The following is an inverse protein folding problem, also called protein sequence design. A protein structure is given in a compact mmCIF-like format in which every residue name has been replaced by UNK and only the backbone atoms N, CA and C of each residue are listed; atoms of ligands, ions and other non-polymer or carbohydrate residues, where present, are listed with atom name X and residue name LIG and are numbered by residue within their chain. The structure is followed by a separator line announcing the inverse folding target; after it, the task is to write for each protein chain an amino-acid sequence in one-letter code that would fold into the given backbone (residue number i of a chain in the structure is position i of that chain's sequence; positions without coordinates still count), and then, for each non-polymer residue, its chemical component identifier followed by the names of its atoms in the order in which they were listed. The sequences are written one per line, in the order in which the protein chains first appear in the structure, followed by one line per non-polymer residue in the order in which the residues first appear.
data_IF_475444720601
#
_entry.id   IF_475444720601
#
_cell.length_a   1.000
_cell.length_b   1.000
_cell.length_c   1.000
_cell.angle_alpha   90.00
_cell.angle_beta   90.00
_cell.angle_gamma   90.00
#
_symmetry.space_group_name_H-M   'P 1'
#
loop_
_entity.id
_entity.type
_entity.pdbx_description
1 polymer ?
#
# COMPACT_ATOMS: atom_id res chain seq x y z
N UNK A 1 22.55 10.65 -23.49
CA UNK A 1 21.53 9.65 -22.75
C UNK A 1 22.40 8.96 -21.76
N UNK A 2 22.01 9.02 -20.70
CA UNK A 2 22.01 7.30 -19.67
C UNK A 2 21.61 6.49 -20.17
N UNK A 3 21.84 5.44 -20.84
CA UNK A 3 20.95 4.33 -21.36
C UNK A 3 19.70 3.86 -20.01
N UNK A 4 18.46 3.81 -20.57
CA UNK A 4 17.39 3.48 -20.24
C UNK A 4 17.62 2.20 -19.47
N UNK A 5 18.71 1.40 -20.33
CA UNK A 5 19.17 -0.14 -19.41
C UNK A 5 19.40 0.26 -18.37
N UNK A 6 19.75 1.55 -17.07
CA UNK A 6 19.81 1.60 -15.82
C UNK A 6 18.55 1.70 -14.40
N UNK A 7 17.01 1.54 -15.76
CA UNK A 7 16.36 0.79 -15.32
C UNK A 7 15.65 -0.26 -15.46
N UNK A 8 16.34 -1.32 -16.05
CA UNK A 8 16.67 -2.28 -15.87
C UNK A 8 15.84 -2.73 -14.57
N UNK A 9 14.81 -3.05 -14.08
CA UNK A 9 14.10 -3.32 -12.48
C UNK A 9 14.44 -4.79 -12.89
N UNK A 10 14.71 -6.05 -11.90
CA UNK A 10 14.54 -7.17 -12.28
C UNK A 10 13.33 -8.01 -11.16
N UNK A 11 12.23 -7.15 -11.21
CA UNK A 11 10.62 -7.31 -10.78
C UNK A 11 10.77 -6.47 -9.51
N UNK A 12 9.66 -6.36 -8.56
CA UNK A 12 8.93 -5.70 -7.31
C UNK A 12 9.91 -6.68 -5.87
N UNK A 13 11.08 -6.77 -6.09
CA UNK A 13 11.57 -7.85 -5.13
C UNK A 13 11.15 -9.18 -4.61
N UNK A 14 9.52 -9.15 -4.99
CA UNK A 14 8.98 -10.85 -4.80
C UNK A 14 8.34 -11.54 -6.39
N UNK A 15 7.22 -10.75 -6.53
CA UNK A 15 6.67 -11.03 -7.89
C UNK A 15 7.61 -11.07 -8.78
N UNK A 16 8.23 -11.87 -9.91
CA UNK A 16 8.02 -11.68 -11.38
C UNK A 16 6.95 -11.68 -11.96
N UNK A 17 6.19 -10.71 -12.66
CA UNK A 17 5.07 -10.61 -12.78
C UNK A 17 5.33 -10.56 -14.39
N UNK A 18 6.82 -10.54 -14.93
CA UNK A 18 7.01 -10.26 -16.60
C UNK A 18 7.00 -12.00 -16.92
N UNK A 19 6.70 -12.94 -16.22
CA UNK A 19 6.42 -14.34 -16.46
C UNK A 19 4.76 -14.81 -17.42
N UNK A 20 4.07 -13.61 -16.94
CA UNK A 20 2.46 -13.82 -17.21
C UNK A 20 2.45 -12.47 -18.39
N UNK A 21 1.46 -12.76 -19.27
CA UNK A 21 1.06 -12.03 -20.86
C UNK A 21 0.89 -10.66 -20.31
N UNK A 22 0.85 -9.95 -20.84
CA UNK A 22 0.44 -8.31 -20.67
C UNK A 22 1.23 -7.36 -19.79
N UNK A 23 1.05 -6.27 -20.06
CA UNK A 23 1.92 -4.87 -19.16
C UNK A 23 1.34 -5.04 -17.57
N UNK A 24 1.95 -4.64 -16.68
CA UNK A 24 1.62 -4.14 -15.37
C UNK A 24 1.87 -2.71 -15.25
N UNK A 25 1.08 -1.74 -14.80
CA UNK A 25 1.40 -0.48 -14.11
C UNK A 25 3.22 -0.33 -13.60
N UNK A 26 3.97 0.54 -13.51
CA UNK A 26 4.73 0.79 -13.16
C UNK A 26 4.98 1.23 -11.42
N UNK A 27 5.77 0.47 -10.89
CA UNK A 27 5.54 -0.02 -9.40
C UNK A 27 6.37 1.64 -8.62
N UNK A 28 5.61 1.41 -8.05
CA UNK A 28 6.10 3.18 -7.19
C UNK A 28 7.47 3.48 -6.71
N UNK A 29 8.01 2.10 -6.46
CA UNK A 29 9.69 2.31 -6.75
C UNK A 29 9.99 3.11 -8.26
N UNK A 30 9.58 2.05 -9.31
CA UNK A 30 10.07 2.99 -10.39
C UNK A 30 9.29 4.54 -10.96
N UNK A 31 8.28 4.53 -10.46
CA UNK A 31 8.05 6.12 -10.43
C UNK A 31 8.56 6.98 -9.62
N UNK A 32 8.69 6.65 -8.55
CA UNK A 32 9.65 7.82 -7.90
C UNK A 32 11.26 7.73 -8.50
N UNK A 33 11.63 6.40 -8.82
CA UNK A 33 13.15 6.89 -9.50
C UNK A 33 12.85 7.44 -10.87
N UNK A 34 11.57 7.27 -11.72
CA UNK A 34 11.88 8.00 -12.85
C UNK A 34 11.09 9.13 -12.98
N UNK A 35 10.87 10.03 -12.00
CA UNK A 35 10.64 11.26 -11.21
C UNK A 35 11.63 12.15 -10.78
N UNK A 36 12.67 11.16 -9.96
CA UNK A 36 13.50 11.93 -9.63
C UNK A 36 15.29 11.97 -10.94
N UNK A 37 15.18 10.60 -12.11
CA UNK A 37 15.60 11.37 -12.80
C UNK A 37 15.17 12.11 -13.96
N UNK A 38 13.85 12.03 -14.06
CA UNK A 38 13.66 13.41 -14.66
C UNK A 38 13.57 14.58 -14.10
N UNK A 39 14.24 15.47 -13.22
CA UNK A 39 14.46 16.38 -12.21
C UNK A 39 15.60 16.68 -12.51
N UNK A 40 16.86 15.46 -12.88
CA UNK A 40 18.01 15.37 -12.64
C UNK A 40 18.43 16.03 -14.17
N UNK A 41 17.58 15.75 -14.64
CA UNK A 41 17.64 15.60 -16.44
C UNK A 41 16.89 17.66 -17.06
N UNK A 42 15.79 17.61 -16.24
CA UNK A 42 15.12 19.03 -16.54
C UNK A 42 16.17 19.92 -16.17
N UNK A 43 16.74 20.08 -14.65
CA UNK A 43 18.31 21.06 -14.25
C UNK A 43 19.17 21.03 -15.00
N UNK A 44 19.43 19.78 -16.27
CA UNK A 44 21.24 19.63 -17.21
C UNK A 44 20.36 20.03 -18.36
N UNK A 45 19.45 19.77 -19.05
CA UNK A 45 18.66 20.30 -20.43
C UNK A 45 17.48 20.66 -20.44
N UNK A 46 17.64 21.83 -20.96
CA UNK A 46 15.98 22.42 -21.64
C UNK A 46 15.02 21.89 -22.29
N UNK A 47 15.45 20.87 -22.05
CA UNK A 47 14.48 19.67 -23.24
C UNK A 47 14.44 18.50 -22.65
N UNK A 48 13.71 17.83 -22.22
CA UNK A 48 13.85 16.45 -21.84
C UNK A 48 12.44 15.84 -22.83
N UNK A 49 12.59 14.39 -23.09
CA UNK A 49 11.66 13.69 -24.48
C UNK A 49 11.41 12.47 -23.95
N UNK A 50 10.72 12.09 -23.35
CA UNK A 50 10.38 10.75 -23.63
C UNK A 50 9.47 10.08 -24.51
N UNK A 51 10.74 8.79 -24.88
CA UNK A 51 9.90 8.01 -26.19
C UNK A 51 9.79 6.77 -25.71
N UNK A 52 8.92 5.97 -26.20
CA UNK A 52 8.01 4.80 -25.99
C UNK A 52 7.90 3.78 -27.42
N UNK A 53 8.03 2.41 -27.03
CA UNK A 53 7.16 1.56 -28.01
C UNK A 53 5.74 1.65 -27.66
N UNK A 54 5.12 1.43 -28.87
CA UNK A 54 3.47 1.25 -29.06
C UNK A 54 2.96 -0.02 -27.31
N UNK A 55 4.01 -1.33 -27.82
CA UNK A 55 3.77 -2.14 -26.80
C UNK A 55 3.92 -1.58 -25.28
N UNK A 56 4.96 -0.61 -24.99
CA UNK A 56 5.10 0.30 -23.69
C UNK A 56 4.55 1.18 -23.55
N UNK A 57 3.28 1.77 -24.71
CA UNK A 57 2.43 2.86 -23.95
C UNK A 57 1.77 3.07 -22.80
N UNK A 58 1.00 2.21 -22.29
CA UNK A 58 0.17 2.37 -21.44
C UNK A 58 1.53 2.56 -20.18
N UNK A 59 2.29 1.62 -19.51
CA UNK A 59 3.49 1.96 -18.48
C UNK A 59 3.79 3.53 -18.53
N UNK A 60 4.61 3.77 -20.13
CA UNK A 60 5.05 5.05 -20.01
C UNK A 60 4.02 6.24 -20.00
N UNK A 61 3.05 6.09 -20.42
CA UNK A 61 1.46 6.94 -19.74
C UNK A 61 1.35 7.12 -18.82
N UNK A 62 1.62 6.42 -17.82
CA UNK A 62 1.54 6.16 -16.39
C UNK A 62 3.01 6.99 -15.69
N UNK A 63 3.84 6.82 -16.47
CA UNK A 63 5.08 7.50 -15.84
C UNK A 63 5.17 8.85 -16.29
N UNK A 64 4.97 9.22 -17.65
CA UNK A 64 4.43 11.04 -17.96
C UNK A 64 3.26 11.31 -17.27
N UNK A 65 2.13 10.69 -16.88
CA UNK A 65 1.38 11.13 -16.12
C UNK A 65 1.54 10.97 -14.61
N UNK A 66 2.63 10.13 -13.65
CA UNK A 66 2.63 10.85 -12.73
C UNK A 66 3.63 11.94 -12.82
N UNK A 67 4.37 12.76 -13.68
CA UNK A 67 5.24 13.93 -12.96
C UNK A 67 4.26 15.07 -13.61
N UNK A 68 3.08 14.91 -14.56
CA UNK A 68 1.86 15.91 -14.55
C UNK A 68 1.57 15.87 -12.82
N UNK A 69 1.00 14.56 -12.79
CA UNK A 69 0.35 15.08 -11.10
C UNK A 69 1.48 15.10 -9.56
N UNK A 70 2.24 14.43 -9.71
CA UNK A 70 3.22 14.59 -8.74
C UNK A 70 4.12 15.57 -9.03
N UNK A 71 4.66 15.92 -10.15
CA UNK A 71 5.68 17.13 -10.06
C UNK A 71 5.39 18.50 -10.28
N UNK A 72 4.25 18.12 -10.64
CA UNK A 72 3.46 19.55 -11.66
C UNK A 72 2.28 20.29 -10.80
N UNK A 73 1.54 19.23 -10.60
CA UNK A 73 0.53 19.01 -9.17
C UNK A 73 -0.68 19.60 -10.23
N UNK A 74 -0.80 18.69 -11.46
CA UNK A 74 -1.73 18.84 -12.38
C UNK A 74 -2.93 18.18 -11.69
N UNK A 75 -4.43 17.87 -11.71
CA UNK A 75 -5.80 16.98 -11.33
C UNK A 75 -5.03 15.33 -12.70
N UNK A 76 -5.79 14.34 -11.96
CA UNK A 76 -5.78 13.42 -13.15
C UNK A 76 -6.51 13.90 -14.02
N UNK A 77 -7.77 14.49 -14.92
CA UNK A 77 -8.23 14.95 -15.73
C UNK A 77 -7.29 15.54 -16.97
N UNK A 78 -6.56 17.08 -16.13
CA UNK A 78 -6.30 17.32 -17.08
C UNK A 78 -4.70 17.07 -17.16
N UNK A 79 -3.82 15.64 -16.19
CA UNK A 79 -2.99 15.25 -17.07
C UNK A 79 -3.24 14.02 -17.84
N UNK A 80 -4.50 13.76 -17.88
CA UNK A 80 -4.88 12.47 -18.87
C UNK A 80 -5.38 13.42 -20.41
N UNK A 81 -6.06 14.65 -20.12
CA UNK A 81 -5.97 15.28 -21.34
C UNK A 81 -4.91 15.09 -22.41
N UNK A 82 -3.47 15.38 -21.06
CA UNK A 82 -2.72 15.62 -22.09
C UNK A 82 -2.20 14.38 -22.53
N UNK A 83 -1.51 13.41 -21.89
CA UNK A 83 -1.33 12.13 -22.15
C UNK A 83 -2.25 11.70 -23.25
N UNK A 84 -3.55 11.25 -23.41
CA UNK A 84 -4.20 11.58 -24.66
C UNK A 84 -3.97 12.22 -25.90
N UNK A 85 -3.94 13.25 -25.98
CA UNK A 85 -3.46 14.46 -26.95
C UNK A 85 -2.16 13.36 -27.34
N UNK A 86 -1.55 13.01 -27.20
CA UNK A 86 0.02 12.15 -27.48
C UNK A 86 -0.29 11.12 -27.81
N UNK A 87 -1.12 10.28 -27.07
CA UNK A 87 -0.72 9.00 -26.98
C UNK A 87 -1.82 8.52 -27.95
N UNK A 88 -3.04 9.47 -28.45
CA UNK A 88 -4.93 8.58 -28.71
C UNK A 88 -5.45 8.78 -28.03
N UNK A 89 -6.54 8.22 -28.04
CA UNK A 89 -7.85 7.85 -27.44
C UNK A 89 -7.59 6.41 -27.70
N UNK A 90 -7.53 5.58 -26.00
CA UNK A 90 -7.97 4.02 -26.59
C UNK A 90 -9.56 3.64 -26.90
N UNK A 91 -9.19 2.48 -27.72
CA UNK A 91 -10.43 1.51 -28.53
C UNK A 91 -11.71 1.81 -27.14
N UNK A 92 -12.45 1.54 -27.15
CA UNK A 92 -13.84 1.19 -26.90
C UNK A 92 -13.79 0.14 -26.45
N UNK A 93 -13.58 -0.90 -27.12
CA UNK A 93 -13.52 -2.64 -26.67
C UNK A 93 -12.38 -2.23 -25.64
N UNK A 94 -12.81 -3.37 -24.36
CA UNK A 94 -11.37 -3.27 -23.43
C UNK A 94 -10.68 -4.29 -23.69
N UNK A 95 -10.70 -5.02 -24.78
CA UNK A 95 -10.13 -5.60 -24.99
C UNK A 95 -8.80 -5.13 -25.99
N UNK A 96 -9.11 -4.53 -26.94
CA UNK A 96 -8.09 -3.39 -27.70
C UNK A 96 -7.74 -2.47 -27.17
N UNK A 97 -8.15 -1.85 -25.79
CA UNK A 97 -8.03 -0.43 -25.19
C UNK A 97 -6.32 -0.11 -24.72
N UNK A 98 -5.82 0.39 -25.34
CA UNK A 98 -4.53 -0.02 -24.78
C UNK A 98 -3.89 0.74 -23.35
N UNK A 99 -4.66 1.48 -22.94
CA UNK A 99 -4.72 2.22 -21.63
C UNK A 99 -5.39 1.35 -20.50
N UNK A 100 -5.40 -0.44 -21.16
CA UNK A 100 -5.72 -1.15 -19.76
C UNK A 100 -4.59 -2.42 -19.38
N UNK A 101 -4.41 -2.34 -17.58
CA UNK A 101 -3.27 -3.74 -17.51
C UNK A 101 -4.28 -4.71 -17.18
N UNK A 102 -4.47 -6.32 -17.57
CA UNK A 102 -4.93 -7.27 -17.17
C UNK A 102 -4.85 -7.15 -15.67
N UNK A 103 -5.25 -8.23 -14.81
CA UNK A 103 -5.84 -8.83 -13.51
C UNK A 103 -4.03 -9.57 -13.97
N UNK A 104 -3.27 -8.58 -12.22
CA UNK A 104 -2.22 -9.94 -12.37
C UNK A 104 -2.63 -11.63 -12.39
N UNK A 105 -1.00 -11.71 -12.57
CA UNK A 105 -1.01 -13.35 -12.48
C UNK A 105 -1.98 -14.02 -13.47
N UNK A 106 -2.51 -13.38 -14.94
CA UNK A 106 -3.32 -13.66 -16.06
C UNK A 106 -2.54 -14.55 -16.84
N UNK A 107 -2.78 -15.26 -17.10
CA UNK A 107 -2.54 -16.45 -18.53
C UNK A 107 -2.83 -16.06 -19.42
N UNK A 108 -3.61 -15.26 -20.06
CA UNK A 108 -4.11 -14.69 -20.90
C UNK A 108 -3.78 -13.50 -21.61
N UNK A 109 -3.96 -12.26 -20.42
CA UNK A 109 -3.42 -11.10 -20.50
C UNK A 109 -4.52 -10.22 -21.30
N UNK A 110 -5.66 -11.28 -21.46
CA UNK A 110 -7.06 -10.18 -21.23
C UNK A 110 -7.10 -9.20 -20.69
N UNK A 111 -7.69 -7.98 -21.01
CA UNK A 111 -8.69 -6.87 -20.59
C UNK A 111 -9.74 -6.85 -20.37
N UNK A 112 -10.44 -6.24 -19.43
CA UNK A 112 -11.88 -6.46 -19.34
C UNK A 112 -12.53 -4.86 -19.15
N UNK A 113 -13.42 -5.50 -18.74
CA UNK A 113 -14.32 -3.26 -18.55
C UNK A 113 -13.79 -3.34 -17.05
N UNK A 114 -13.52 -3.80 -16.03
CA UNK A 114 -13.13 -3.69 -14.57
C UNK A 114 -11.63 -3.69 -14.37
N UNK A 115 -10.81 -4.24 -15.32
CA UNK A 115 -9.21 -4.00 -15.56
C UNK A 115 -8.88 -2.45 -15.40
N UNK A 116 -7.60 -2.31 -14.65
CA UNK A 116 -6.79 -0.92 -14.00
C UNK A 116 -6.66 -0.67 -15.53
N UNK A 117 -7.16 1.00 -15.30
CA UNK A 117 -6.58 2.06 -16.47
C UNK A 117 -5.52 2.57 -16.30
N UNK A 118 -4.45 3.34 -17.32
CA UNK A 118 -3.83 4.51 -16.71
C UNK A 118 -4.59 5.21 -16.11
N UNK A 119 -5.79 5.97 -16.01
CA UNK A 119 -6.58 6.62 -15.75
C UNK A 119 -6.83 6.63 -14.12
N UNK A 120 -6.91 5.42 -13.84
CA UNK A 120 -7.02 5.09 -12.58
C UNK A 120 -5.94 5.06 -11.78
N UNK A 121 -5.06 4.67 -12.43
CA UNK A 121 -3.20 4.85 -12.07
C UNK A 121 -3.05 6.70 -11.57
N UNK A 122 -3.56 7.52 -12.50
CA UNK A 122 -3.22 8.99 -12.11
C UNK A 122 -3.98 9.60 -11.37
N UNK A 123 -5.34 8.52 -10.80
CA UNK A 123 -5.81 8.91 -9.98
C UNK A 123 -5.64 8.47 -8.54
N UNK A 124 -5.27 7.57 -8.91
CA UNK A 124 -4.28 6.63 -7.50
C UNK A 124 -2.79 7.65 -6.84
N UNK A 125 -2.13 8.05 -7.47
CA UNK A 125 -1.16 9.25 -7.51
C UNK A 125 -1.69 10.57 -6.80
N UNK A 126 -2.61 11.17 -7.39
CA UNK A 126 -3.67 11.81 -6.92
C UNK A 126 -4.08 11.96 -5.64
N UNK A 127 -4.78 11.21 -5.45
CA UNK A 127 -5.30 10.59 -3.99
C UNK A 127 -3.98 10.18 -2.74
N UNK A 128 -2.80 9.69 -3.37
CA UNK A 128 -1.95 9.69 -2.63
C UNK A 128 -1.02 10.86 -2.41
N UNK A 129 -1.25 12.46 -3.31
CA UNK A 129 -0.38 13.09 -2.95
C UNK A 129 -1.74 14.17 -1.86
N UNK A 130 -3.15 13.74 -2.14
CA UNK A 130 -3.80 15.10 -1.51
C UNK A 130 -4.16 14.01 -0.17
N UNK A 131 -3.73 13.24 0.07
CA UNK A 131 -4.20 12.21 1.71
C UNK A 131 -2.22 12.16 1.98
N UNK A 132 -1.61 13.04 2.04
CA UNK A 132 -0.05 12.66 1.80
C UNK A 132 -0.09 11.10 2.42
N UNK A 133 -0.26 10.63 1.84
CA UNK A 133 0.41 8.70 1.62
C UNK A 133 2.07 8.81 0.99
N UNK A 134 1.29 9.98 0.02
CA UNK A 134 3.28 10.12 -0.61
C UNK A 134 2.95 12.01 -0.82
N UNK A 135 4.29 12.59 0.61
CA UNK A 135 4.51 13.99 0.88
C UNK A 135 4.89 14.52 -0.50
N UNK A 136 6.58 13.94 -0.08
CA UNK A 136 7.53 14.37 -1.40
C UNK A 136 8.26 12.70 -1.59
N UNK A 137 8.14 13.27 -3.32
CA UNK A 137 9.08 11.50 -3.80
C UNK A 137 10.10 12.11 -3.94
N UNK A 138 10.76 13.34 -3.58
CA UNK A 138 12.61 13.24 -3.38
C UNK A 138 12.62 12.46 -1.97
N UNK A 139 12.12 12.79 -1.06
CA UNK A 139 12.31 11.87 0.29
C UNK A 139 12.02 10.78 0.40
N UNK A 140 11.22 10.01 -0.16
CA UNK A 140 11.19 8.85 -1.02
C UNK A 140 12.58 7.50 -0.70
N UNK A 141 12.65 6.60 -0.23
CA UNK A 141 13.65 5.80 -0.25
C UNK A 141 13.22 4.79 -0.77
N UNK A 142 13.87 4.80 -1.84
CA UNK A 142 13.62 3.36 -2.73
C UNK A 142 14.23 1.86 -2.23
N UNK A 143 15.12 2.67 -1.40
CA UNK A 143 15.80 1.49 -0.94
C UNK A 143 15.41 -0.05 -0.22
N UNK A 144 14.99 1.79 1.01
CA UNK A 144 14.27 0.82 2.46
C UNK A 144 12.94 0.57 1.88
N UNK A 145 12.49 0.97 0.60
CA UNK A 145 11.13 0.54 -0.05
C UNK A 145 10.99 -1.09 -0.71
N UNK A 146 12.33 -0.93 -1.19
CA UNK A 146 13.09 -2.48 -1.28
C UNK A 146 13.37 -3.86 -0.76
N UNK A 147 13.70 -3.47 0.43
CA UNK A 147 14.26 -4.04 1.39
C UNK A 147 13.40 -4.31 1.90
N UNK A 148 12.18 -3.68 2.34
CA UNK A 148 10.85 -3.96 3.23
C UNK A 148 10.12 -5.04 2.19
N UNK A 149 9.76 -5.17 0.92
CA UNK A 149 9.63 -5.96 0.42
C UNK A 149 10.19 -7.32 0.25
N UNK A 150 11.69 -7.24 -0.33
CA UNK A 150 12.34 -8.44 -0.10
C UNK A 150 12.24 -9.30 0.74
N UNK A 151 12.77 -8.08 2.31
CA UNK A 151 12.68 -9.50 4.06
C UNK A 151 11.24 -9.59 4.54
N UNK A 152 10.44 -8.68 4.32
CA UNK A 152 9.01 -9.01 5.04
C UNK A 152 8.07 -9.24 4.15
N UNK A 153 8.04 -9.44 2.92
CA UNK A 153 6.62 -9.29 1.92
C UNK A 153 6.00 -8.28 2.15
N UNK A 154 6.19 -7.12 2.31
CA UNK A 154 5.11 -5.91 3.23
C UNK A 154 5.53 -4.60 2.37
N UNK A 155 3.97 -3.76 2.44
CA UNK A 155 4.58 -2.81 1.64
C UNK A 155 3.12 -1.79 1.81
N UNK A 156 3.64 -0.57 2.73
CA UNK A 156 2.52 0.39 2.50
C UNK A 156 1.65 0.63 1.64
N UNK A 157 0.17 0.41 2.04
CA UNK A 157 -1.11 0.97 1.30
C UNK A 157 -1.50 2.44 1.73
N UNK A 158 -0.65 2.43 2.78
CA UNK A 158 -1.68 3.56 3.58
C UNK A 158 -0.93 4.01 4.68
N UNK A 159 0.16 4.66 4.59
CA UNK A 159 1.39 5.11 5.33
C UNK A 159 0.96 5.14 7.04
N UNK A 160 1.69 4.96 7.97
CA UNK A 160 0.83 4.48 9.40
C UNK A 160 -0.31 4.00 9.45
N UNK A 161 -1.53 3.86 8.67
CA UNK A 161 -2.65 2.89 8.86
C UNK A 161 -2.52 1.50 8.74
N UNK A 162 -2.09 1.20 7.32
CA UNK A 162 -2.71 -0.04 6.70
C UNK A 162 -1.26 -0.62 6.05
N UNK A 163 -0.25 -1.62 6.77
CA UNK A 163 0.80 -2.20 6.28
C UNK A 163 0.36 -3.59 5.66
N UNK A 164 0.58 -4.04 4.25
CA UNK A 164 0.04 -5.03 3.58
C UNK A 164 0.95 -5.97 3.58
N UNK A 165 1.36 -7.17 3.90
CA UNK A 165 1.99 -7.95 4.06
C UNK A 165 1.91 -9.70 3.53
N UNK A 166 2.44 -10.30 3.09
CA UNK A 166 1.95 -11.67 3.01
C UNK A 166 2.28 -12.38 4.30
N UNK A 167 1.81 -14.11 4.34
CA UNK A 167 2.15 -14.66 5.78
C UNK A 167 3.01 -14.38 6.42
N UNK A 168 3.24 -14.28 7.84
CA UNK A 168 4.57 -14.36 8.49
C UNK A 168 5.34 -15.60 8.80
N UNK A 169 4.44 -16.73 8.43
CA UNK A 169 5.33 -18.03 8.89
C UNK A 169 5.63 -17.95 7.42
N UNK A 170 5.56 -18.15 6.42
CA UNK A 170 5.77 -18.59 5.07
C UNK A 170 7.20 -17.43 4.65
N UNK A 171 6.72 -16.35 4.88
CA UNK A 171 7.76 -15.25 4.56
C UNK A 171 9.05 -15.50 5.47
N UNK A 172 8.58 -15.97 6.64
CA UNK A 172 10.07 -15.99 7.47
C UNK A 172 10.93 -17.42 7.25
N UNK A 173 10.25 -18.22 6.38
CA UNK A 173 11.46 -19.67 5.84
C UNK A 173 12.30 -18.92 4.63
N UNK A 174 12.24 -17.74 4.66
CA UNK A 174 13.07 -17.51 3.08
C UNK A 174 14.44 -17.29 3.77
N UNK A 175 15.16 -18.18 3.65
CA UNK A 175 16.89 -18.37 3.28
C UNK A 175 17.91 -17.27 3.61
N UNK A 176 17.46 -16.53 2.55
CA UNK A 176 18.11 -15.09 2.77
C UNK A 176 18.01 -13.95 3.84
N UNK A 177 17.15 -14.61 4.63
CA UNK A 177 16.71 -13.59 5.98
C UNK A 177 16.60 -14.63 7.55
N UNK A 178 17.50 -15.50 7.61
CA UNK A 178 16.68 -15.89 8.98
C UNK A 178 16.57 -15.26 10.22
N UNK A 179 15.62 -15.88 10.81
CA UNK A 179 15.26 -15.56 12.16
C UNK A 179 14.11 -14.61 12.61
N UNK A 180 13.26 -14.07 11.24
CA UNK A 180 12.43 -13.06 11.17
C UNK A 180 11.54 -13.18 12.06
N UNK A 181 11.53 -14.32 12.94
CA UNK A 181 10.29 -14.27 13.60
C UNK A 181 10.63 -15.11 14.98
N UNK A 182 11.78 -15.44 15.10
CA UNK A 182 12.33 -15.60 16.48
C UNK A 182 13.34 -14.78 17.39
N UNK A 183 13.61 -13.50 16.70
CA UNK A 183 14.50 -12.45 17.58
C UNK A 183 13.42 -11.36 17.95
N UNK A 184 13.06 -11.42 19.21
CA UNK A 184 12.52 -9.96 19.59
C UNK A 184 13.15 -8.68 19.58
N UNK A 185 12.38 -7.65 19.60
CA UNK A 185 12.92 -6.09 19.15
C UNK A 185 13.90 -5.83 19.99
N UNK A 186 15.12 -5.48 19.75
CA UNK A 186 16.62 -4.86 20.67
C UNK A 186 16.06 -4.01 22.00
N UNK A 187 16.57 -3.95 23.08
CA UNK A 187 15.92 -3.34 24.40
C UNK A 187 14.82 -2.30 24.50
N UNK A 188 15.74 -1.10 23.41
CA UNK A 188 15.45 -0.25 23.63
C UNK A 188 14.32 0.10 22.61
N UNK A 189 13.72 -0.61 22.20
CA UNK A 189 11.91 -0.52 21.22
C UNK A 189 10.94 -1.29 21.68
N UNK A 190 10.68 -1.31 23.30
CA UNK A 190 9.42 -2.12 23.40
C UNK A 190 8.54 -0.75 23.38
N UNK A 191 7.26 -1.34 22.69
CA UNK A 191 5.89 -0.01 22.65
C UNK A 191 5.70 0.11 24.09
N UNK A 192 5.31 1.74 24.44
CA UNK A 192 5.19 2.26 25.81
C UNK A 192 4.02 1.82 25.90
N UNK A 193 3.43 1.39 26.93
CA UNK A 193 2.40 0.41 28.16
C UNK A 193 1.19 1.03 27.65
N UNK A 194 0.86 2.23 26.70
CA UNK A 194 -0.15 2.71 26.12
C UNK A 194 -0.88 1.47 25.20
N UNK A 195 0.45 1.24 24.16
CA UNK A 195 0.22 0.75 23.56
C UNK A 195 -0.17 -0.64 22.99
N UNK A 196 0.43 -1.21 24.47
CA UNK A 196 0.31 -2.56 24.74
C UNK A 196 -1.00 -2.79 25.84
N UNK A 197 -2.15 -3.47 24.78
CA UNK A 197 -3.11 -3.27 25.56
C UNK A 197 -3.05 -4.37 26.62
N UNK A 198 -3.58 -3.97 27.48
CA UNK A 198 -3.59 -4.78 29.37
C UNK A 198 -5.08 -5.84 28.85
N UNK A 199 -4.72 -7.38 28.96
CA UNK A 199 -4.94 -7.87 29.02
C UNK A 199 -6.49 -8.12 29.17
N UNK A 200 -7.70 -7.40 29.27
CA UNK A 200 -9.26 -7.39 29.94
C UNK A 200 -9.50 -8.26 29.41
N UNK A 201 -9.76 -9.57 30.13
CA UNK A 201 -10.83 -10.58 30.11
C UNK A 201 -11.61 -11.00 28.94
N UNK A 202 -11.39 -12.16 28.22
CA UNK A 202 -12.64 -13.22 27.78
C UNK A 202 -14.12 -12.41 27.84
N UNK A 203 -14.62 -11.90 26.42
CA UNK A 203 -16.07 -11.63 26.58
C UNK A 203 -16.59 -12.73 26.37
N UNK A 204 -17.13 -13.66 27.06
CA UNK A 204 -18.16 -14.33 27.10
C UNK A 204 -19.21 -13.86 28.22
N UNK A 205 -20.13 -13.23 27.42
CA UNK A 205 -21.52 -12.64 27.92
C UNK A 205 -21.96 -13.68 29.32
N UNK A 206 -21.98 -12.71 30.53
CA UNK A 206 -22.72 -13.08 31.64
C UNK A 206 -22.79 -11.53 32.52
N UNK A 207 -23.79 -10.94 33.09
CA UNK A 207 -24.08 -9.70 33.68
C UNK A 207 -24.02 -9.35 34.83
N UNK A 208 -24.44 -7.84 35.31
CA UNK A 208 -24.33 -7.00 36.38
C UNK A 208 -23.33 -6.35 37.05
N UNK A 209 -23.17 -5.77 37.40
CA UNK A 209 -23.68 -4.52 37.95
C UNK A 209 -23.58 -3.40 39.05
N UNK A 210 -23.31 -2.12 38.69
CA UNK A 210 -23.47 -1.02 39.36
C UNK A 210 -22.26 -0.49 40.65
N UNK A 211 -21.45 0.62 40.46
CA UNK A 211 -21.64 1.71 41.96
C UNK A 211 -19.98 2.23 41.23
N UNK A 212 -20.01 3.50 40.94
CA UNK A 212 -20.63 4.65 41.48
C UNK A 212 -19.33 5.64 42.74
N UNK A 213 -19.22 6.52 41.96
CA UNK A 213 -18.75 7.45 42.78
C UNK A 213 -17.32 8.53 42.26
N UNK A 214 -16.89 9.42 42.20
CA UNK A 214 -16.69 10.63 42.33
C UNK A 214 -15.14 10.94 42.50
N UNK A 215 -14.19 11.55 41.74
CA UNK A 215 -13.60 13.42 42.12
C UNK A 215 -12.54 13.97 41.22
N UNK A 216 -12.84 14.97 40.96
CA UNK A 216 -12.30 16.21 39.95
C UNK A 216 -10.51 16.12 41.08
N UNK A 217 -9.69 16.94 39.78
CA UNK A 217 -9.12 17.97 39.87
C UNK A 217 -7.81 17.67 38.85
N UNK A 218 -8.02 19.42 38.17
CA UNK A 218 -6.49 19.52 37.30
C UNK A 218 -5.29 19.99 38.87
N UNK A 219 -4.31 20.64 38.14
CA UNK A 219 -4.24 21.48 37.01
C UNK A 219 -2.87 22.13 36.29
N UNK A 220 -3.20 22.46 35.11
CA UNK A 220 -2.18 23.61 34.53
C UNK A 220 -0.45 23.12 34.23
N UNK A 221 -0.20 24.29 33.49
CA UNK A 221 1.50 24.77 33.01
C UNK A 221 2.10 23.42 32.60
N UNK A 222 3.25 24.36 31.58
CA UNK A 222 3.59 25.30 30.70
C UNK A 222 4.95 24.67 29.87
N UNK A 223 4.99 25.60 28.88
CA UNK A 223 5.66 26.19 28.49
C UNK A 223 6.79 25.36 26.99
N UNK A 224 6.95 26.64 25.96
CA UNK A 224 7.10 26.13 24.63
C UNK A 224 9.11 26.61 24.48
N UNK A 225 9.52 25.92 24.10
CA UNK A 225 10.96 26.40 23.73
C UNK A 225 11.98 25.80 22.42
N UNK A 226 11.65 26.48 21.22
CA UNK A 226 13.00 26.58 20.03
C UNK A 226 13.47 24.75 19.54
N UNK A 227 12.67 24.86 18.70
CA UNK A 227 12.87 25.43 16.88
C UNK A 227 14.99 25.70 16.40
N UNK A 228 14.88 24.88 15.96
CA UNK A 228 15.89 24.75 14.84
C UNK A 228 17.18 25.14 14.72
N UNK A 229 18.16 24.45 14.36
CA UNK A 229 19.64 24.76 14.04
C UNK A 229 20.03 24.13 12.92
N UNK A 230 20.11 24.31 11.71
CA UNK A 230 21.08 23.44 10.83
C UNK A 230 22.20 24.23 9.85
N UNK A 231 23.29 23.81 10.42
CA UNK A 231 24.58 24.99 9.37
C UNK A 231 24.53 24.52 7.80
N UNK A 232 24.86 25.63 7.54
CA UNK A 232 25.03 25.77 5.50
C UNK A 232 26.09 25.43 5.19
N UNK A 233 26.68 24.72 4.25
CA UNK A 233 27.46 24.09 3.41
C UNK A 233 28.81 25.22 2.82
N UNK A 234 29.81 24.72 3.41
CA UNK A 234 30.90 25.79 2.37
C UNK A 234 31.36 25.10 1.28
N UNK A 235 31.65 25.35 0.07
CA UNK A 235 32.32 25.69 -1.04
C UNK A 235 34.10 25.13 -1.65
N UNK A 236 34.10 24.28 -1.65
CA UNK A 236 35.41 24.57 -2.74
C UNK A 236 35.66 23.20 -3.44
N UNK A 237 35.71 23.72 -4.58
CA UNK A 237 35.59 22.71 -6.00
C UNK A 237 37.03 21.35 -6.10
N UNK A 238 36.31 20.84 -7.10
CA UNK A 238 37.36 20.00 -8.44
C UNK A 238 37.25 18.85 -8.43
N UNK A 239 36.58 17.75 -9.53
CA UNK A 239 36.58 16.36 -9.68
C UNK A 239 35.37 15.71 -10.27
N UNK A 240 34.51 15.93 -11.06
CA UNK A 240 33.28 15.53 -11.37
C UNK A 240 34.06 13.86 -11.75
N UNK A 241 34.21 12.94 -11.10
CA UNK A 241 33.50 11.58 -11.04
C UNK A 241 32.92 11.78 -10.15
N UNK A 242 31.21 10.97 -10.86
CA UNK A 242 29.89 10.99 -10.59
C UNK A 242 30.02 10.04 -9.88
N UNK A 243 30.38 10.07 -8.22
CA UNK A 243 30.17 9.63 -6.94
C UNK A 243 29.06 9.73 -5.89
N UNK A 244 27.71 9.32 -6.21
CA UNK A 244 26.87 9.54 -5.40
C UNK A 244 27.27 9.43 -4.06
N UNK A 245 26.99 10.58 -3.39
CA UNK A 245 26.94 10.47 -1.76
C UNK A 245 26.01 10.00 -0.69
N UNK A 246 26.19 8.44 -1.40
CA UNK A 246 24.95 7.24 -0.28
C UNK A 246 25.64 7.37 0.82
N UNK A 247 25.48 8.31 1.62
CA UNK A 247 25.17 8.44 2.98
C UNK A 247 24.25 7.03 3.27
N UNK A 248 24.19 5.97 3.05
CA UNK A 248 22.89 5.04 4.26
C UNK A 248 21.94 5.82 4.36
N UNK A 249 20.57 5.54 3.91
CA UNK A 249 19.50 5.90 5.48
C UNK A 249 19.40 5.15 6.34
N UNK A 250 19.03 6.15 7.62
CA UNK A 250 18.95 5.93 8.76
C UNK A 250 17.68 4.50 8.79
N UNK A 251 16.48 4.45 7.47
CA UNK A 251 15.60 4.00 6.95
C UNK A 251 16.35 2.52 6.76
N UNK A 252 17.24 2.50 5.77
CA UNK A 252 17.57 1.16 5.44
C UNK A 252 18.20 0.17 6.32
N UNK A 253 19.36 1.03 7.15
CA UNK A 253 19.47 0.47 8.08
C UNK A 253 19.04 -0.20 9.52
N UNK A 254 17.63 0.54 9.94
CA UNK A 254 17.15 -0.04 10.32
C UNK A 254 16.49 -1.36 10.03
N UNK A 255 15.78 -1.23 8.72
CA UNK A 255 15.33 -2.58 7.94
C UNK A 255 16.10 -3.93 8.09
N UNK A 256 17.38 -3.55 7.88
CA UNK A 256 18.20 -4.91 7.64
C UNK A 256 18.50 -5.54 9.23
N UNK A 257 18.09 -4.90 10.05
CA UNK A 257 18.27 -4.96 11.63
C UNK A 257 16.82 -5.79 12.22
N UNK A 258 15.68 -5.31 11.48
CA UNK A 258 14.32 -5.34 12.29
C UNK A 258 14.04 -7.19 11.74
N UNK A 259 13.38 -7.99 12.42
CA UNK A 259 12.23 -9.00 12.75
C UNK A 259 10.70 -8.44 12.24
N UNK A 260 10.01 -9.54 12.26
CA UNK A 260 8.76 -9.02 11.98
C UNK A 260 8.23 -8.27 13.36
N UNK A 261 8.89 -8.59 14.94
CA UNK A 261 7.84 -8.23 15.77
C UNK A 261 8.63 -6.40 15.77
N UNK A 262 10.12 -6.28 15.56
CA UNK A 262 10.77 -5.53 15.52
C UNK A 262 10.09 -3.99 14.82
N UNK A 263 9.81 -4.73 13.55
CA UNK A 263 9.04 -3.87 12.60
C UNK A 263 7.43 -3.54 13.11
N UNK A 264 6.84 -4.02 13.41
CA UNK A 264 5.57 -4.25 13.66
C UNK A 264 5.64 -3.33 14.82
N UNK A 265 6.60 -3.29 16.38
CA UNK A 265 6.50 -2.64 17.07
C UNK A 265 7.01 -1.22 17.03
N UNK A 266 7.80 -1.07 15.91
CA UNK A 266 8.27 0.41 15.49
C UNK A 266 7.39 1.29 14.60
N UNK A 267 6.53 0.07 13.55
CA UNK A 267 5.41 0.98 13.39
C UNK A 267 4.19 1.06 14.01
N UNK A 268 3.81 1.01 15.58
CA UNK A 268 3.07 1.22 15.98
C UNK A 268 1.89 -0.21 15.67
N UNK A 269 2.17 -0.90 15.07
CA UNK A 269 1.12 -1.66 14.88
C UNK A 269 -0.24 -2.25 16.31
N UNK A 270 -1.09 -1.61 15.85
CA UNK A 270 -2.19 -2.23 16.41
C UNK A 270 -2.45 -3.26 16.78
N UNK A 271 -2.85 -4.33 16.00
CA UNK A 271 -3.52 -5.40 15.95
C UNK A 271 -2.89 -6.20 14.62
N UNK A 272 -2.46 -7.18 13.66
CA UNK A 272 -2.42 -7.83 12.61
C UNK A 272 -3.20 -8.74 12.96
N UNK A 273 -4.12 -8.10 11.50
CA UNK A 273 -5.36 -8.68 10.94
C UNK A 273 -5.22 -9.60 9.55
N UNK A 274 -5.38 -11.16 10.26
CA UNK A 274 -5.30 -12.31 9.14
C UNK A 274 -6.72 -12.77 8.20
N UNK A 275 -6.78 -13.02 7.04
CA UNK A 275 -7.92 -13.15 6.14
C UNK A 275 -7.94 -14.23 5.59
N UNK A 276 -6.77 -15.02 5.71
CA UNK A 276 -6.66 -16.85 5.07
C UNK A 276 -7.32 -17.45 6.14
N UNK A 277 -8.02 -18.61 6.15
CA UNK A 277 -7.99 -19.76 6.91
C UNK A 277 -6.96 -20.37 7.41
N UNK A 278 -7.22 -21.38 9.06
CA UNK A 278 -6.13 -22.23 8.97
C UNK A 278 -5.61 -23.23 8.12
N UNK A 279 -6.45 -23.96 7.22
CA UNK A 279 -6.36 -25.28 6.48
C UNK A 279 -5.11 -24.30 5.27
N UNK A 280 -5.41 -23.12 4.95
CA UNK A 280 -4.80 -22.68 3.88
C UNK A 280 -2.79 -22.41 3.94
N UNK A 281 -2.59 -22.59 5.48
CA UNK A 281 -1.71 -22.48 5.83
C UNK A 281 -1.40 -23.31 7.48
N UNK A 282 -0.51 -24.60 7.33
CA UNK A 282 -0.59 -25.29 8.15
C UNK A 282 0.40 -24.37 9.33
N UNK A 283 0.32 -24.74 10.97
CA UNK A 283 1.15 -24.31 11.79
C UNK A 283 1.14 -22.91 11.92
N UNK A 284 0.36 -22.06 11.45
CA UNK A 284 -0.09 -20.51 11.56
C UNK A 284 0.54 -20.07 12.71
N UNK A 285 -0.41 -21.08 13.83
CA UNK A 285 -0.05 -20.63 15.43
C UNK A 285 1.43 -20.43 16.43
N UNK A 286 2.06 -21.00 15.41
CA UNK A 286 3.55 -20.72 15.73
C UNK A 286 4.01 -19.18 15.49
N UNK A 287 3.25 -18.39 14.80
CA UNK A 287 3.86 -16.87 14.88
C UNK A 287 2.97 -15.88 15.79
N UNK A 288 1.81 -16.63 15.72
CA UNK A 288 0.42 -15.71 16.31
C UNK A 288 1.28 -15.88 17.96
N UNK A 289 2.13 -17.04 18.53
CA UNK A 289 2.49 -17.52 19.35
C UNK A 289 3.46 -16.45 19.98
N UNK A 290 4.23 -16.38 18.68
CA UNK A 290 5.62 -15.37 18.51
C UNK A 290 5.27 -13.83 19.22
N UNK A 291 4.03 -13.42 17.97
CA UNK A 291 3.50 -12.04 18.20
C UNK A 291 3.20 -12.11 19.37
N UNK A 292 2.37 -12.47 20.11
CA UNK A 292 1.40 -12.33 21.14
C UNK A 292 2.32 -12.50 22.92
N UNK A 293 3.74 -13.32 22.71
CA UNK A 293 4.78 -13.17 23.62
C UNK A 293 5.42 -11.20 23.72
N UNK A 294 5.22 -10.95 22.52
CA UNK A 294 5.44 -9.37 22.50
C UNK A 294 4.28 -8.51 22.51
N UNK A 295 3.05 -8.80 23.16
CA UNK A 295 1.92 -8.00 22.85
C UNK A 295 0.88 -7.55 21.45
N UNK A 296 1.52 -8.58 20.39
CA UNK A 296 1.26 -8.15 19.23
C UNK A 296 0.02 -9.05 19.21
N UNK A 297 -1.24 -9.01 19.12
CA UNK A 297 -2.18 -9.97 18.91
C UNK A 297 -3.04 -9.99 17.23
N UNK A 298 -3.27 -11.06 16.81
CA UNK A 298 -3.49 -11.32 15.43
C UNK A 298 -5.16 -12.00 16.10
N UNK A 299 -5.95 -10.83 15.25
CA UNK A 299 -7.44 -10.92 14.83
C UNK A 299 -7.91 -11.96 13.47
N UNK A 300 -8.47 -12.37 14.18
CA UNK A 300 -8.82 -13.63 12.65
C UNK A 300 -10.55 -13.14 12.03
N UNK A 301 -10.33 -12.68 11.27
CA UNK A 301 -11.61 -12.76 10.07
C UNK A 301 -11.58 -13.13 8.43
N UNK A 302 -11.47 -14.19 8.30
CA UNK A 302 -10.98 -15.00 7.13
C UNK A 302 -12.60 -14.80 5.82
N UNK A 303 -11.94 -14.78 4.78
CA UNK A 303 -13.13 -15.28 3.73
C UNK A 303 -11.87 -15.80 2.53
N UNK A 304 -12.65 -16.55 1.61
CA UNK A 304 -12.35 -17.40 0.78
C UNK A 304 -11.50 -16.57 -0.21
N UNK A 305 -10.00 -17.22 -0.38
CA UNK A 305 -9.67 -16.95 -1.32
C UNK A 305 -9.78 -16.83 -2.77
N UNK A 306 -9.61 -15.33 -3.43
CA UNK A 306 -9.93 -14.73 -4.72
C UNK A 306 -10.92 -14.16 -4.69
N UNK A 307 -11.84 -14.59 -3.42
CA UNK A 307 -13.30 -14.16 -3.98
C UNK A 307 -13.23 -12.31 -2.76
N UNK A 308 -14.44 -12.18 -2.65
CA UNK A 308 -14.87 -10.98 -2.06
C UNK A 308 -15.29 -11.42 -0.67
N UNK A 309 -15.44 -10.03 0.97
CA UNK A 309 -15.22 -10.36 1.47
C UNK A 309 -16.99 -10.16 1.60
N UNK A 310 -17.30 -11.13 2.84
CA UNK A 310 -18.97 -9.86 3.43
C UNK A 310 -19.23 -8.86 3.94
N UNK A 311 -20.27 -8.80 3.72
CA UNK A 311 -21.09 -7.60 4.40
C UNK A 311 -20.02 -7.38 6.10
N UNK A 312 -20.09 -8.33 6.47
CA UNK A 312 -20.12 -8.56 7.96
C UNK A 312 -18.27 -8.87 8.48
N UNK A 313 -17.80 -9.20 7.54
CA UNK A 313 -15.76 -9.12 7.41
C UNK A 313 -15.59 -7.52 7.58
N UNK A 314 -16.52 -7.08 6.19
CA UNK A 314 -15.73 -5.82 6.31
C UNK A 314 -16.15 -4.74 7.38
N UNK A 315 -17.66 -4.81 7.96
CA UNK A 315 -17.70 -4.15 8.89
C UNK A 315 -16.97 -4.26 10.38
N UNK A 316 -16.51 -6.04 10.73
CA UNK A 316 -15.84 -6.07 11.80
C UNK A 316 -13.79 -5.49 11.81
N UNK A 317 -13.82 -5.56 10.38
CA UNK A 317 -12.35 -4.99 9.85
C UNK A 317 -12.46 -3.48 9.95
N UNK A 318 -13.43 -2.67 9.47
CA UNK A 318 -13.59 -0.83 9.62
C UNK A 318 -13.56 -0.69 11.25
N UNK A 319 -14.35 -1.68 11.81
CA UNK A 319 -14.67 -1.28 13.29
C UNK A 319 -12.97 -1.59 13.90
N UNK A 320 -11.94 -2.42 13.90
CA UNK A 320 -10.74 -2.31 13.53
C UNK A 320 -9.76 -0.77 14.03
N UNK A 321 -9.99 -1.12 12.39
CA UNK A 321 -9.13 0.61 11.56
C UNK A 321 -9.50 1.48 12.58
N UNK A 322 -10.94 1.98 12.43
CA UNK A 322 -11.16 2.92 12.94
C UNK A 322 -10.92 2.80 14.39
N UNK A 323 -10.62 1.74 15.44
CA UNK A 323 -9.88 2.13 16.86
C UNK A 323 -8.96 2.28 17.05
N UNK A 324 -7.90 1.49 15.47
CA UNK A 324 -6.30 1.78 15.59
C UNK A 324 -5.71 3.26 15.35
N UNK A 325 -7.01 3.59 14.04
CA UNK A 325 -6.72 5.24 13.97
C UNK A 325 -7.12 6.17 14.66
N UNK A 326 -8.21 5.87 15.87
CA UNK A 326 -8.08 6.71 17.35
C UNK A 326 -6.78 6.49 18.06
N UNK A 327 -6.34 5.57 17.94
CA UNK A 327 -4.88 5.34 18.60
C UNK A 327 -3.08 6.38 17.91
N UNK A 328 -3.83 6.46 16.79
CA UNK A 328 -2.68 7.05 15.73
C UNK A 328 -1.71 5.24 15.60
N UNK A 329 -2.14 4.47 14.95
CA UNK A 329 -1.97 3.54 14.90
C UNK A 329 -2.10 2.35 13.76
N UNK A 330 -1.37 1.72 13.25
CA UNK A 330 -1.22 0.76 12.37
C UNK A 330 -1.98 -0.74 12.21
N UNK A 331 -2.69 -1.08 11.35
CA UNK A 331 -3.15 -2.39 11.42
C UNK A 331 -2.16 -2.81 10.19
N UNK A 332 -1.47 -3.88 10.92
CA UNK A 332 -0.73 -5.14 9.88
C UNK A 332 -1.72 -6.26 9.44
N UNK A 333 -2.27 -6.25 8.28
CA UNK A 333 -3.02 -6.63 7.16
C UNK A 333 -2.45 -7.86 6.18
N UNK A 334 -2.65 -9.51 6.29
CA UNK A 334 -2.11 -10.16 5.81
C UNK A 334 -3.79 -11.35 4.94
N UNK A 335 -3.36 -11.95 4.11
CA UNK A 335 -4.05 -12.93 3.39
C UNK A 335 -3.00 -14.39 3.34
N UNK A 336 -2.83 -15.13 2.73
CA UNK A 336 -1.70 -16.10 2.45
C UNK A 336 -0.45 -14.95 1.44
N UNK A 337 -0.63 -14.19 0.16
CA UNK A 337 0.12 -13.71 -0.71
C UNK A 337 0.03 -12.19 0.05
N UNK A 338 -0.72 -11.74 0.52
CA UNK A 338 -1.13 -10.15 1.11
C UNK A 338 -1.49 -9.55 -0.12
N UNK A 339 -2.33 -10.15 -1.35
CA UNK A 339 -2.39 -9.22 -2.76
C UNK A 339 -4.05 -9.13 -2.38
N UNK A 340 -4.48 -10.32 -2.41
CA UNK A 340 -6.09 -10.00 -3.09
C UNK A 340 -7.43 -9.66 -1.97
N UNK A 341 -7.08 -10.61 -0.79
CA UNK A 341 -7.98 -10.64 -0.17
C UNK A 341 -7.34 -9.29 0.94
N UNK A 342 -6.38 -9.09 1.09
CA UNK A 342 -5.45 -7.69 1.50
C UNK A 342 -5.69 -6.38 1.08
N UNK A 343 -5.38 -6.34 -0.44
CA UNK A 343 -5.75 -5.28 -0.80
C UNK A 343 -7.63 -4.95 -1.19
N UNK A 344 -8.73 -5.80 -1.52
CA UNK A 344 -9.39 -5.59 -0.80
C UNK A 344 -10.15 -4.46 0.20
N UNK A 345 -9.93 -5.50 1.44
CA UNK A 345 -10.17 -5.04 2.51
C UNK A 345 -9.46 -3.77 2.79
N UNK A 346 -8.09 -3.37 2.49
CA UNK A 346 -7.56 -1.93 2.63
C UNK A 346 -8.43 -1.50 1.65
N UNK A 347 -8.92 -1.22 0.69
CA UNK A 347 -9.88 -0.44 -0.25
C UNK A 347 -10.54 -0.26 0.20
N UNK A 348 -11.57 -1.27 1.29
CA UNK A 348 -12.63 -0.73 1.77
C UNK A 348 -12.25 0.51 3.48
N UNK A 349 -11.31 0.12 3.85
CA UNK A 349 -11.06 1.26 4.86
C UNK A 349 -10.17 2.85 3.99
N UNK A 350 -10.07 3.03 2.56
CA UNK A 350 -9.79 3.87 1.92
C UNK A 350 -11.29 4.36 1.86
N UNK A 351 -11.98 3.63 1.24
CA UNK A 351 -13.09 4.72 1.09
C UNK A 351 -14.16 5.26 2.27
N UNK A 352 -13.57 4.12 3.25
CA UNK A 352 -14.73 4.42 4.48
C UNK A 352 -13.85 5.21 5.37
N UNK A 353 -12.74 5.73 5.51
CA UNK A 353 -12.11 6.72 6.26
C UNK A 353 -11.21 7.96 5.80
N UNK A 354 -10.99 7.67 4.37
CA UNK A 354 -10.35 8.49 3.36
C UNK A 354 -10.87 9.12 2.79
N UNK A 355 -12.19 8.56 1.95
CA UNK A 355 -13.42 9.18 1.11
C UNK A 355 -12.31 8.94 -0.15
N UNK A 356 -11.44 8.07 -0.58
CA UNK A 356 -10.63 7.76 -1.49
C UNK A 356 -11.97 6.35 -2.58
N UNK A 357 -12.51 6.86 -3.12
CA UNK A 357 -13.10 5.82 -4.32
C UNK A 357 -12.40 4.57 -4.62
N UNK A 358 -13.10 3.72 -5.28
CA UNK A 358 -12.53 2.42 -5.27
C UNK A 358 -11.49 2.23 -6.46
N UNK A 359 -11.97 3.11 -7.61
CA UNK A 359 -11.57 3.22 -8.96
C UNK A 359 -9.92 3.52 -8.70
N UNK A 360 -9.30 4.65 -7.80
CA UNK A 360 -8.27 5.40 -7.48
C UNK A 360 -7.43 4.70 -6.47
N UNK A 361 -8.11 3.98 -5.60
CA UNK A 361 -7.42 3.15 -4.62
C UNK A 361 -6.86 1.76 -5.36
N UNK A 362 -7.65 1.14 -6.49
CA UNK A 362 -6.88 0.23 -7.57
C UNK A 362 -5.66 0.61 -7.73
N UNK A 363 -5.66 1.86 -8.36
CA UNK A 363 -4.64 2.33 -8.94
C UNK A 363 -3.30 2.76 -8.29
N UNK A 364 -3.81 2.70 -6.88
CA UNK A 364 -2.79 3.24 -6.23
C UNK A 364 -2.28 1.85 -5.28
N UNK A 365 -2.87 0.86 -5.01
CA UNK A 365 -2.35 -0.65 -4.39
C UNK A 365 -2.10 -0.96 -5.31
N UNK A 366 -1.80 -1.13 -6.60
CA UNK A 366 -1.16 -2.01 -7.57
C UNK A 366 0.14 -1.51 -8.12
N UNK A 367 0.28 0.29 -7.77
CA UNK A 367 1.34 0.79 -7.93
C UNK A 367 2.18 0.40 -6.62
N UNK A 368 1.58 0.51 -5.22
CA UNK A 368 2.32 -0.04 -3.82
C UNK A 368 2.55 -1.19 -3.81
N UNK A 369 2.07 -2.08 -4.20
CA UNK A 369 1.95 -3.39 -4.12
C UNK A 369 1.61 -4.38 -5.51
N UNK A 370 2.33 -4.52 -6.34
CA UNK A 370 2.26 -5.24 -7.87
C UNK A 370 1.94 -6.77 -7.12
N UNK A 371 0.56 -7.09 -7.92
CA UNK A 371 -0.30 -8.54 -7.70
C UNK A 371 -1.63 -8.15 -7.15
N UNK A 372 -1.97 -7.03 -6.18
CA UNK A 372 -2.81 -6.89 -5.98
C UNK A 372 -4.36 -6.78 -6.48
N UNK A 373 -5.32 -7.27 -5.88
CA UNK A 373 -6.50 -7.26 -6.74
C UNK A 373 -6.29 -8.82 -7.69
N UNK A 374 -6.68 -9.67 -7.83
CA UNK A 374 -6.36 -10.41 -8.38
C UNK A 374 -7.51 -11.01 -8.97
N UNK A 375 -8.47 -10.87 -9.13
CA UNK A 375 -10.08 -11.77 -9.72
C UNK A 375 -10.81 -10.56 -10.34
N UNK A 376 -11.45 -10.92 -11.26
CA UNK A 376 -12.77 -9.88 -11.55
C UNK A 376 -13.83 -9.50 -10.36
N UNK A 377 -13.93 -10.77 -10.09
CA UNK A 377 -14.83 -10.40 -8.75
C UNK A 377 -14.19 -9.52 -7.96
N UNK A 378 -12.90 -9.37 -6.93
CA UNK A 378 -12.24 -8.31 -6.43
C UNK A 378 -12.16 -6.82 -7.08
N UNK A 379 -11.91 -6.79 -8.64
CA UNK A 379 -12.09 -5.28 -9.08
C UNK A 379 -13.15 -5.26 -9.20
N UNK A 380 -14.63 -5.72 -9.08
CA UNK A 380 -15.67 -5.22 -9.75
C UNK A 380 -16.40 -4.50 -8.13
N UNK A 381 -15.82 -5.59 -6.51
CA UNK A 381 -15.98 -5.24 -5.61
C UNK A 381 -15.88 -4.12 -5.88
N UNK A 382 -14.51 -4.20 -5.55
CA UNK A 382 -13.21 -2.82 -4.94
C UNK A 382 -13.93 -1.77 -5.83
N UNK A 383 -13.84 -1.66 -7.06
CA UNK A 383 -14.26 -0.32 -8.17
C UNK A 383 -15.62 0.14 -7.64
N UNK A 384 -16.74 -0.62 -7.26
CA UNK A 384 -18.22 -0.33 -7.19
C UNK A 384 -18.04 0.42 -5.26
N UNK A 385 -16.73 0.45 -4.61
CA UNK A 385 -16.83 0.80 -3.71
C UNK A 385 -17.01 2.36 -3.66
N UNK A 386 -18.33 3.24 -3.28
CA UNK A 386 -18.22 4.62 -3.07
C UNK A 386 -18.62 4.97 -1.95
N UNK A 387 -17.61 6.53 -1.84
CA UNK A 387 -17.17 6.81 -0.48
C UNK A 387 -18.45 7.05 0.59
N UNK A 388 -20.01 7.17 0.06
CA UNK A 388 -21.25 7.56 1.15
C UNK A 388 -21.55 6.08 1.55
N UNK A 389 -21.48 4.70 0.62
CA UNK A 389 -22.13 3.87 0.52
C UNK A 389 -21.03 2.77 1.51
N UNK A 390 -20.20 2.40 1.93
CA UNK A 390 -19.44 2.21 3.08
C UNK A 390 -19.86 2.03 4.01
N UNK A 391 -19.92 3.36 4.74
CA UNK A 391 -20.74 3.91 5.81
C UNK A 391 -22.37 3.78 6.06
N UNK A 392 -23.16 4.05 4.99
CA UNK A 392 -24.74 3.44 5.10
C UNK A 392 -24.85 2.71 4.72
N UNK A 393 -25.33 1.82 6.10
CA UNK A 393 -25.57 0.37 6.53
C UNK A 393 -27.03 0.49 5.88
N UNK A 394 -27.63 0.02 4.65
CA UNK A 394 -28.86 0.08 4.16
C UNK A 394 -28.96 -0.51 2.99
N UNK A 395 -27.68 -0.53 1.54
CA UNK A 395 -28.30 -0.35 0.51
C UNK A 395 -27.22 -1.41 -0.37
N UNK A 396 -26.74 -2.30 0.24
CA UNK A 396 -26.15 -3.42 -0.28
C UNK A 396 -26.47 -4.40 -1.36
N UNK A 397 -27.86 -3.97 -1.33
CA UNK A 397 -28.72 -4.80 -2.03
C UNK A 397 -28.98 -4.11 -3.46
N UNK A 398 -28.22 -2.65 -3.72
CA UNK A 398 -28.51 -2.07 -4.90
C UNK A 398 -26.75 -2.77 -5.68
N UNK A 399 -25.57 -2.70 -4.71
CA UNK A 399 -24.49 -2.79 -5.50
C UNK A 399 -24.31 -4.42 -5.51
N UNK A 400 -24.70 -5.35 -4.78
CA UNK A 400 -24.82 -6.97 -5.07
C UNK A 400 -25.69 -6.96 -6.18
N UNK A 401 -26.74 -6.32 -6.22
CA UNK A 401 -27.81 -5.84 -7.37
C UNK A 401 -27.50 -5.69 -8.59
N UNK A 402 -26.91 -4.15 -8.71
CA UNK A 402 -25.82 -4.46 -10.08
C UNK A 402 -25.07 -5.28 -10.40
N UNK A 403 -24.42 -6.10 -9.44
CA UNK A 403 -23.20 -6.74 -9.68
C UNK A 403 -24.04 -8.25 -10.35
N UNK A 404 -25.44 -8.32 -10.15
CA UNK A 404 -26.09 -9.34 -10.88
C UNK A 404 -27.12 -8.80 -12.17
N UNK A 405 -27.19 -7.55 -12.08
CA UNK A 405 -27.15 -7.55 -13.36
C UNK A 405 -26.48 -7.51 -14.83
N UNK A 406 -25.20 -7.47 -14.10
CA UNK A 406 -24.10 -7.53 -15.59
C UNK A 406 -24.09 -9.02 -16.20
N UNK A 407 -24.67 -10.16 -15.57
CA UNK A 407 -24.36 -11.12 -16.15
C UNK A 407 -25.83 -11.73 -16.98
N UNK A 408 -26.24 -10.57 -17.63
CA UNK A 408 -27.80 -11.35 -18.74
C UNK A 408 -27.59 -10.45 -19.67
N UNK A 409 -27.08 -10.49 -20.73
CA UNK A 409 -27.86 -9.91 -21.85
C UNK A 409 -26.99 -11.04 -22.82
N UNK A 410 -27.92 -12.11 -23.76
CA UNK A 410 -27.37 -12.79 -24.92
C UNK A 410 -26.77 -12.53 -26.09
#
# INVERSE_FOLDING_TARGET
MPRLGKLRWDGDGHYVLDQFPGEHPPTLGQIITYLKMVDAEMEASRYVVQVTSHRRRAVSAVLAGAVLVLARGFTPEEAWERVLAVCGEPESDAKAAWDRFPPPFSNTGETGPTSLTVYDCLRGLAAAREKNWLEDYHLFDVEAWKLMREKFDASWLIPGEILAMANPLGTSQNPRFPGLLERGPPPDQRLPEEYLITSDSSGSLAARAEAADSKRQGPSGGDAGSLFNIPVPDETSKGSSWKLPFSRSAELERLEADTFISLMLRSKVYEVTRLNYDYECKDQDKYEKAFLKHGLRVHYVPFTDGDIPSKAVVQEFLKQCKKALQKDATIALHCMGGMGRTGVMAGAHAAAHHRVDGKAFHGWTRICRPGTVQTVKQEVFLRNLDCPDVLRVSSVRSLLGRIRLGSGCS
#
